data_IF_855370265396
#
_entry.id   IF_855370265396
#
_cell.length_a   1.000
_cell.length_b   1.000
_cell.length_c   1.000
_cell.angle_alpha   90.00
_cell.angle_beta   90.00
_cell.angle_gamma   90.00
#
_symmetry.space_group_name_H-M   'P 1'
#
loop_
_entity.id
_entity.type
_entity.pdbx_description
1 polymer ?
#
# COMPACT_ATOMS: atom_id res chain seq x y z
N UNK A 1 -7.36 0.28 -18.20
CA UNK A 1 -8.14 -0.81 -17.24
C UNK A 1 -9.35 -0.86 -17.48
N UNK A 2 -10.05 -1.41 -17.67
CA UNK A 2 -11.29 -1.09 -18.22
C UNK A 2 -12.52 -1.00 -16.93
N UNK A 3 -13.13 0.02 -16.54
CA UNK A 3 -14.20 0.34 -15.61
C UNK A 3 -15.28 -0.47 -15.52
N UNK A 4 -15.78 -1.21 -16.53
CA UNK A 4 -16.73 -2.34 -16.30
C UNK A 4 -16.19 -3.94 -15.53
N UNK A 5 -15.10 -3.81 -15.90
CA UNK A 5 -14.45 -5.09 -15.11
C UNK A 5 -14.36 -4.81 -13.77
N UNK A 6 -13.91 -3.51 -13.44
CA UNK A 6 -13.66 -3.08 -12.01
C UNK A 6 -15.21 -3.29 -11.41
N UNK A 7 -16.23 -2.73 -12.07
CA UNK A 7 -17.25 -3.00 -11.42
C UNK A 7 -18.08 -4.34 -11.30
N UNK A 8 -17.87 -4.98 -12.02
CA UNK A 8 -18.20 -6.72 -12.19
C UNK A 8 -17.41 -7.21 -10.92
N UNK A 9 -15.93 -6.82 -10.99
CA UNK A 9 -15.03 -7.47 -9.69
C UNK A 9 -15.73 -7.43 -8.49
N UNK A 10 -16.05 -6.12 -8.35
CA UNK A 10 -16.48 -5.77 -7.10
C UNK A 10 -18.04 -5.93 -6.88
N UNK A 11 -18.82 -6.17 -7.41
CA UNK A 11 -20.13 -6.86 -7.45
C UNK A 11 -20.01 -8.34 -7.00
N UNK A 12 -19.22 -9.26 -7.44
CA UNK A 12 -18.59 -10.46 -7.25
C UNK A 12 -18.21 -10.04 -5.68
N UNK A 13 -17.00 -9.47 -5.68
CA UNK A 13 -16.96 -9.38 -4.10
C UNK A 13 -17.87 -9.48 -3.11
N UNK A 14 -18.98 -8.49 -3.60
CA UNK A 14 -20.07 -9.02 -2.51
C UNK A 14 -20.79 -9.82 -2.19
N UNK A 15 -21.02 -10.52 -3.01
CA UNK A 15 -21.51 -11.99 -2.98
C UNK A 15 -20.49 -12.82 -2.58
N UNK A 16 -19.19 -12.89 -2.97
CA UNK A 16 -18.12 -13.79 -1.55
C UNK A 16 -18.32 -13.19 -0.39
N UNK A 17 -18.65 -12.50 -0.02
CA UNK A 17 -18.47 -11.54 1.17
C UNK A 17 -19.85 -12.38 2.03
N UNK A 18 -20.80 -12.74 1.55
CA UNK A 18 -21.83 -13.17 1.89
C UNK A 18 -21.72 -14.91 1.97
N UNK A 19 -20.96 -15.18 0.94
CA UNK A 19 -20.62 -16.60 1.36
C UNK A 19 -19.35 -16.90 2.17
N UNK A 20 -18.28 -16.08 2.08
CA UNK A 20 -17.58 -16.11 3.40
C UNK A 20 -18.20 -15.96 5.19
N UNK A 21 -19.06 -15.38 4.98
CA UNK A 21 -20.02 -15.65 6.76
C UNK A 21 -20.90 -16.55 7.01
N UNK A 22 -21.13 -17.80 5.64
CA UNK A 22 -22.29 -18.56 5.77
C UNK A 22 -21.14 -20.11 5.48
N UNK A 23 -20.02 -20.00 4.55
CA UNK A 23 -19.31 -21.29 4.54
C UNK A 23 -18.08 -21.19 5.80
N UNK A 24 -18.13 -22.28 6.07
CA UNK A 24 -17.16 -23.01 7.45
C UNK A 24 -16.03 -23.95 7.26
N UNK A 25 -16.17 -23.97 5.55
CA UNK A 25 -14.56 -24.79 5.04
C UNK A 25 -13.77 -24.46 5.15
N UNK A 26 -12.70 -24.41 5.93
CA UNK A 26 -11.11 -24.51 6.30
C UNK A 26 -10.47 -24.27 5.22
N UNK A 27 -11.02 -25.17 3.78
CA UNK A 27 -9.76 -24.95 2.49
C UNK A 27 -10.40 -23.59 1.53
N UNK A 28 -11.44 -23.25 1.87
CA UNK A 28 -12.21 -22.64 1.15
C UNK A 28 -11.49 -20.93 1.65
N UNK A 29 -11.68 -21.23 3.35
CA UNK A 29 -11.42 -19.64 3.89
C UNK A 29 -9.33 -19.36 3.75
N UNK A 30 -8.68 -20.49 3.47
CA UNK A 30 -7.40 -20.46 3.21
C UNK A 30 -7.32 -19.43 1.72
N UNK A 31 -8.07 -20.26 0.55
CA UNK A 31 -8.03 -20.19 -0.64
C UNK A 31 -8.18 -18.29 -1.23
N UNK A 32 -9.62 -18.43 -0.40
CA UNK A 32 -10.24 -17.01 -0.32
C UNK A 32 -9.41 -16.09 0.25
N UNK A 33 -8.59 -16.21 1.47
CA UNK A 33 -7.57 -15.39 2.09
C UNK A 33 -6.60 -15.21 1.55
N UNK A 34 -6.13 -16.11 0.54
CA UNK A 34 -4.74 -15.55 -0.56
C UNK A 34 -5.23 -15.24 -1.52
N UNK A 35 -6.43 -15.26 -2.07
CA UNK A 35 -6.88 -14.56 -2.95
C UNK A 35 -7.21 -12.69 -3.27
N UNK A 36 -7.58 -12.47 -1.83
CA UNK A 36 -8.13 -11.31 -1.63
C UNK A 36 -6.87 -10.77 -1.14
N UNK A 37 -5.90 -11.43 0.04
CA UNK A 37 -4.49 -10.66 0.39
C UNK A 37 -3.79 -10.27 -1.50
N UNK A 38 -4.11 -10.81 -2.76
CA UNK A 38 -3.76 -10.75 -3.70
C UNK A 38 -4.23 -9.57 -4.77
N UNK A 39 -5.33 -9.81 -4.52
CA UNK A 39 -6.36 -8.13 -5.12
C UNK A 39 -5.83 -7.22 -4.60
N UNK A 40 -5.90 -7.23 -3.14
CA UNK A 40 -5.45 -5.72 -2.42
C UNK A 40 -3.94 -5.42 -2.64
N UNK A 41 -2.79 -6.93 -2.39
CA UNK A 41 -1.54 -6.07 -2.86
C UNK A 41 -1.45 -5.87 -4.49
N UNK A 42 -2.53 -6.05 -5.17
CA UNK A 42 -2.24 -5.40 -6.05
C UNK A 42 -2.74 -3.90 -6.99
N UNK A 43 -4.23 -4.21 -6.31
CA UNK A 43 -4.45 -2.21 -5.84
C UNK A 43 -3.58 -1.77 -5.10
N UNK A 44 -2.57 -2.20 -4.09
CA UNK A 44 -1.67 -1.10 -3.66
C UNK A 44 -0.84 -0.64 -4.78
N UNK A 45 -0.18 -1.92 -5.31
CA UNK A 45 1.05 -1.48 -6.21
C UNK A 45 0.32 -0.52 -7.32
N UNK A 46 -0.49 -0.66 -7.65
CA UNK A 46 -0.90 0.18 -8.59
C UNK A 46 -1.52 1.70 -8.06
N UNK A 47 -2.04 1.81 -7.06
CA UNK A 47 -2.12 2.97 -6.15
C UNK A 47 -0.51 3.77 -5.64
N UNK A 48 0.17 2.76 -5.30
CA UNK A 48 1.49 3.45 -5.02
C UNK A 48 2.53 4.11 -6.34
N UNK A 49 2.02 3.92 -7.75
CA UNK A 49 2.64 4.40 -8.71
C UNK A 49 1.02 5.09 -9.45
N UNK A 50 0.59 5.89 -8.65
CA UNK A 50 -0.40 6.47 -9.08
C UNK A 50 -0.20 7.45 -10.06
N UNK A 51 0.63 8.37 -10.38
CA UNK A 51 1.45 9.31 -11.10
C UNK A 51 1.64 8.70 -12.04
N UNK A 52 2.20 8.15 -12.45
CA UNK A 52 2.84 7.07 -13.56
C UNK A 52 1.53 5.93 -14.29
N UNK A 53 0.55 5.79 -13.17
CA UNK A 53 -1.02 4.62 -13.68
C UNK A 53 -1.85 5.45 -13.97
N UNK A 54 -2.19 6.65 -13.52
CA UNK A 54 -3.70 7.26 -13.85
C UNK A 54 -2.78 9.09 -14.42
N UNK A 55 -3.86 9.44 -15.08
CA UNK A 55 -3.97 11.01 -15.65
C UNK A 55 -5.59 11.17 -15.40
N UNK A 56 -5.74 12.50 -15.73
CA UNK A 56 -7.50 12.59 -15.99
C UNK A 56 -8.05 12.35 -16.92
N UNK A 57 -7.74 11.14 -17.58
CA UNK A 57 -8.71 10.30 -19.02
C UNK A 57 -9.23 9.22 -18.31
N UNK A 58 -8.50 8.74 -16.92
CA UNK A 58 -8.57 7.43 -16.46
C UNK A 58 -9.29 7.55 -14.69
N UNK A 59 -9.75 8.22 -14.02
CA UNK A 59 -9.31 8.73 -12.56
C UNK A 59 -10.28 7.74 -12.23
N UNK A 60 -11.80 7.57 -12.62
CA UNK A 60 -12.57 6.74 -12.22
C UNK A 60 -12.06 5.05 -12.29
N UNK A 61 -10.96 4.89 -13.35
CA UNK A 61 -10.01 3.64 -12.81
C UNK A 61 -9.66 3.69 -11.71
N UNK A 62 -9.46 4.64 -11.02
CA UNK A 62 -8.21 4.63 -9.94
C UNK A 62 -9.34 4.36 -9.12
N UNK A 63 -10.42 5.33 -8.98
CA UNK A 63 -11.89 5.00 -7.87
C UNK A 63 -12.68 3.85 -8.06
N UNK A 64 -12.45 3.21 -8.62
CA UNK A 64 -12.29 1.45 -9.09
C UNK A 64 -11.46 0.27 -8.43
N UNK A 65 -10.08 1.09 -8.54
CA UNK A 65 -9.07 0.31 -8.11
C UNK A 65 -9.17 0.51 -6.46
N UNK A 66 -9.35 1.36 -6.00
CA UNK A 66 -9.66 1.39 -4.79
C UNK A 66 -10.87 1.17 -3.97
N UNK A 67 -11.74 0.86 -4.82
CA UNK A 67 -12.83 0.25 -4.02
C UNK A 67 -12.82 -1.53 -3.92
N UNK A 68 -12.28 -1.79 -4.60
CA UNK A 68 -11.99 -3.42 -4.89
C UNK A 68 -11.24 -3.59 -3.93
N UNK A 69 -10.08 -2.96 -3.34
CA UNK A 69 -9.01 -3.24 -2.40
C UNK A 69 -9.42 -2.88 -1.56
N UNK A 70 -10.42 -2.20 -0.89
CA UNK A 70 -11.34 -1.70 0.24
C UNK A 70 -12.30 -2.97 0.60
N UNK A 71 -12.67 -3.21 -0.43
CA UNK A 71 -14.18 -4.49 -0.01
C UNK A 71 -13.02 -5.53 -0.39
N UNK A 72 -12.03 -6.02 -0.93
CA UNK A 72 -11.34 -7.16 -0.23
C UNK A 72 -10.79 -7.03 1.09
N UNK A 73 -9.91 -6.08 1.72
CA UNK A 73 -9.90 -5.63 3.18
C UNK A 73 -10.98 -6.00 3.74
N UNK A 74 -11.96 -5.01 3.76
CA UNK A 74 -13.37 -5.87 4.42
C UNK A 74 -13.28 -7.19 4.77
N UNK A 75 -13.40 -7.96 3.65
CA UNK A 75 -13.77 -8.93 3.66
C UNK A 75 -12.47 -9.45 4.82
N UNK A 76 -11.59 -9.77 4.23
CA UNK A 76 -10.31 -10.33 5.29
C UNK A 76 -10.54 -9.90 6.64
N UNK A 77 -10.69 -8.83 7.08
CA UNK A 77 -11.16 -8.22 8.77
C UNK A 77 -12.36 -8.77 9.08
N UNK A 78 -13.68 -8.64 8.62
CA UNK A 78 -14.92 -8.63 8.89
C UNK A 78 -15.25 -10.07 9.05
N UNK A 79 -14.93 -10.96 7.70
CA UNK A 79 -15.77 -12.11 7.67
C UNK A 79 -14.76 -13.31 8.09
N UNK A 80 -13.60 -13.32 7.74
CA UNK A 80 -12.27 -14.24 7.40
C UNK A 80 -12.33 -14.12 9.17
N UNK A 81 -12.25 -13.31 9.36
CA UNK A 81 -10.93 -12.72 10.90
C UNK A 81 -12.16 -12.94 11.91
N UNK A 82 -13.48 -13.09 11.73
CA UNK A 82 -14.28 -13.32 12.74
C UNK A 82 -14.54 -14.66 13.30
N UNK A 83 -14.67 -15.53 11.96
CA UNK A 83 -14.29 -16.60 11.87
C UNK A 83 -13.14 -17.40 12.12
N UNK A 84 -11.77 -17.25 11.91
CA UNK A 84 -10.62 -17.72 12.60
C UNK A 84 -10.39 -16.85 13.89
N UNK A 85 -10.90 -15.94 14.29
CA UNK A 85 -10.32 -15.72 15.91
C UNK A 85 -11.52 -16.34 17.04
N UNK A 86 -12.60 -17.13 16.14
CA UNK A 86 -13.06 -18.03 17.13
C UNK A 86 -13.10 -19.49 17.01
N UNK A 87 -11.52 -19.58 16.31
CA UNK A 87 -10.64 -20.44 16.37
C UNK A 87 -9.61 -20.87 17.15
N UNK A 88 -8.77 -19.39 16.34
CA UNK A 88 -7.15 -19.04 16.83
C UNK A 88 -6.94 -17.96 17.30
N UNK A 89 -6.65 -17.66 18.61
CA UNK A 89 -6.13 -16.10 19.24
C UNK A 89 -5.04 -15.58 18.68
N UNK A 90 -3.41 -16.34 18.31
CA UNK A 90 -2.74 -16.30 18.35
C UNK A 90 -2.10 -15.46 17.33
N UNK A 91 -2.77 -15.44 16.14
CA UNK A 91 -2.19 -14.89 14.47
C UNK A 91 -2.54 -13.41 14.23
N UNK A 92 -4.04 -12.80 15.00
CA UNK A 92 -4.12 -11.56 14.82
C UNK A 92 -3.44 -10.78 15.49
N UNK A 93 -2.61 -10.91 16.44
CA UNK A 93 -1.45 -10.40 16.89
C UNK A 93 -0.28 -10.14 16.12
N UNK A 94 -0.27 -11.07 15.84
CA UNK A 94 0.96 -10.93 14.33
C UNK A 94 0.81 -10.40 13.49
N UNK A 95 -0.18 -9.81 12.67
CA UNK A 95 -0.87 -9.14 11.52
C UNK A 95 -1.19 -7.65 12.02
N UNK A 96 -1.44 -7.30 13.45
CA UNK A 96 -1.40 -6.52 13.98
C UNK A 96 0.01 -5.89 14.18
N UNK A 97 1.01 -5.98 14.86
CA UNK A 97 2.28 -5.90 15.27
C UNK A 97 2.98 -5.87 13.84
N UNK A 98 2.51 -6.39 12.91
CA UNK A 98 3.33 -6.22 10.95
C UNK A 98 2.61 -4.99 10.94
N UNK A 99 1.37 -4.28 11.66
CA UNK A 99 0.94 -2.92 10.56
C UNK A 99 1.38 -2.32 11.47
N UNK A 100 1.56 -1.83 12.68
CA UNK A 100 1.98 -1.17 13.18
C UNK A 100 3.35 -0.80 13.14
N UNK A 101 4.34 -1.78 12.77
CA UNK A 101 5.55 -2.04 12.38
C UNK A 101 5.93 -1.06 11.21
N UNK A 102 5.02 -1.40 10.03
CA UNK A 102 4.85 -0.55 8.42
C UNK A 102 4.16 0.57 9.14
N UNK A 103 3.21 1.00 9.42
CA UNK A 103 3.46 2.65 9.94
C UNK A 103 4.32 3.52 10.88
N UNK A 104 4.88 3.15 11.61
CA UNK A 104 6.28 3.29 12.29
C UNK A 104 7.24 3.36 11.41
N UNK A 105 7.59 2.44 10.63
CA UNK A 105 8.82 2.88 9.49
C UNK A 105 8.08 3.90 8.17
N UNK A 106 6.83 3.93 8.21
CA UNK A 106 6.74 5.26 7.17
C UNK A 106 6.77 5.99 8.04
N UNK A 107 5.88 6.57 9.09
CA UNK A 107 6.21 7.53 9.51
C UNK A 107 7.45 8.17 9.80
N UNK A 108 8.64 7.40 10.19
CA UNK A 108 10.06 7.87 10.31
C UNK A 108 10.56 8.10 9.37
N UNK A 109 10.35 7.18 8.10
CA UNK A 109 11.27 7.81 6.44
C UNK A 109 10.38 9.32 6.28
N UNK A 110 9.29 9.48 6.33
CA UNK A 110 8.54 10.53 6.10
C UNK A 110 9.11 11.93 6.72
N UNK A 111 9.50 11.94 8.04
CA UNK A 111 10.11 12.85 8.89
C UNK A 111 11.51 13.10 8.31
N UNK A 112 12.46 11.73 8.29
CA UNK A 112 13.42 11.80 7.69
C UNK A 112 13.64 12.64 6.65
N UNK A 113 12.69 12.50 5.75
CA UNK A 113 12.99 13.16 4.30
C UNK A 113 12.20 14.30 4.76
N UNK A 114 11.44 15.47 5.61
CA UNK A 114 10.42 16.45 5.47
C UNK A 114 12.15 16.92 6.40
N UNK A 115 12.90 16.98 7.29
CA UNK A 115 14.09 17.46 8.04
C UNK A 115 14.68 17.98 6.80
N UNK A 116 15.03 19.15 6.68
CA UNK A 116 15.89 20.17 5.99
C UNK A 116 17.50 19.28 6.30
N UNK A 117 18.22 19.44 5.09
CA UNK A 117 19.54 18.81 4.77
C UNK A 117 20.34 19.76 5.98
N UNK A 118 21.07 18.83 6.68
CA UNK A 118 21.99 19.67 7.57
C UNK A 118 22.61 20.51 6.48
N UNK A 119 22.82 22.06 7.48
CA UNK A 119 23.48 22.93 6.79
C UNK A 119 24.43 22.41 6.48
N UNK A 120 24.90 23.11 5.11
CA UNK A 120 26.16 22.57 4.24
C UNK A 120 27.78 23.11 5.25
N UNK A 121 28.63 23.28 5.96
CA UNK A 121 29.08 23.42 6.48
C UNK A 121 29.68 23.91 4.66
N UNK A 122 30.61 24.99 4.69
CA UNK A 122 30.76 25.25 3.44
C UNK A 122 32.76 25.17 3.80
N UNK A 123 33.12 24.54 3.51
CA UNK A 123 34.94 23.90 3.28
C UNK A 123 35.50 25.11 2.95
N UNK A 124 36.03 25.55 3.57
CA UNK A 124 36.86 27.04 3.12
C UNK A 124 38.09 26.18 2.73
N UNK A 125 38.25 25.95 1.45
CA UNK A 125 39.58 24.85 0.81
C UNK A 125 40.10 25.33 -0.65
N UNK A 126 39.39 26.78 -1.00
CA UNK A 126 40.00 27.30 -3.08
C UNK A 126 39.90 28.91 -2.38
N UNK A 127 41.33 29.05 -1.79
CA UNK A 127 42.12 30.07 -1.87
C UNK A 127 44.10 29.71 -2.10
N UNK A 128 44.27 28.87 -3.33
CA UNK A 128 45.40 29.39 -3.65
C UNK A 128 45.47 30.39 -4.54
N UNK A 129 46.03 31.56 -3.84
CA UNK A 129 46.73 32.88 -5.03
C UNK A 129 47.95 32.41 -5.99
N UNK A 130 47.77 32.41 -6.94
CA UNK A 130 49.11 32.26 -8.30
C UNK A 130 49.11 33.90 -8.54
N UNK A 131 49.91 34.29 -8.15
CA UNK A 131 50.09 35.52 -9.65
C UNK A 131 50.56 35.68 -10.88
N UNK A 132 50.22 36.38 -11.61
CA UNK A 132 50.56 36.82 -12.74
C UNK A 132 51.88 37.25 -13.37
N UNK A 133 52.44 36.90 -14.88
CA UNK A 133 52.79 38.24 -15.23
C UNK A 133 52.24 38.64 -16.37
N UNK A 134 52.22 40.09 -16.55
CA UNK A 134 51.67 40.58 -17.63
C UNK A 134 53.23 40.77 -18.35
N UNK A 135 53.11 40.54 -19.88
CA UNK A 135 54.30 40.95 -20.37
C UNK A 135 53.54 42.07 -21.47
N UNK A 136 54.51 43.17 -21.43
CA UNK A 136 54.55 44.87 -22.30
C UNK A 136 54.49 43.92 -23.30
#
# INVERSE_FOLDING_TARGET
MDLELLSDADGQLAEVAKDAKTTKDSEYSKILSSTLTSIMGWAEKRLLAYHETFDRGNVETMEGIVSLGVAAAKILVEDISNEYRRRRRTEVNVARERIETYIRSSLRTAFAQARPPPPLTLSSNQLSYSPHPIRR
#
